data_IF_222958806508
#
_entry.id   IF_222958806508
#
_cell.length_a   1.000
_cell.length_b   1.000
_cell.length_c   1.000
_cell.angle_alpha   90.00
_cell.angle_beta   90.00
_cell.angle_gamma   90.00
#
_symmetry.space_group_name_H-M   'P 1'
#
loop_
_entity.id
_entity.type
_entity.pdbx_description
1 polymer ?
#
# COMPACT_ATOMS: atom_id res chain seq x y z
N UNK A 1 -3.54 26.24 14.17
CA UNK A 1 -4.66 25.30 14.70
C UNK A 1 -3.93 24.60 16.26
N UNK A 2 -4.50 24.52 17.05
CA UNK A 2 -4.01 23.70 18.31
C UNK A 2 -4.04 22.06 18.22
N UNK A 3 -2.45 22.25 18.65
CA UNK A 3 -1.86 20.45 18.53
C UNK A 3 -2.77 19.12 18.64
N UNK A 4 -3.49 19.46 19.90
CA UNK A 4 -4.56 18.63 20.36
C UNK A 4 -5.92 18.28 19.56
N UNK A 5 -6.31 19.81 18.43
CA UNK A 5 -7.45 19.29 17.73
C UNK A 5 -7.08 18.61 16.39
N UNK A 6 -5.86 19.16 16.15
CA UNK A 6 -5.37 18.35 15.01
C UNK A 6 -5.54 16.46 15.54
N UNK A 7 -4.73 16.18 16.37
CA UNK A 7 -4.09 14.92 16.87
C UNK A 7 -6.10 14.04 17.07
N UNK A 8 -7.02 14.88 17.21
CA UNK A 8 -8.10 14.77 17.71
C UNK A 8 -8.95 14.21 16.73
N UNK A 9 -8.95 15.36 15.49
CA UNK A 9 -9.17 15.29 14.01
C UNK A 9 -8.76 14.19 12.95
N UNK A 10 -7.49 14.10 13.43
CA UNK A 10 -6.66 12.91 12.78
C UNK A 10 -7.38 11.47 13.03
N UNK A 11 -7.58 11.34 14.92
CA UNK A 11 -8.18 9.94 15.25
C UNK A 11 -9.31 9.73 14.75
N UNK A 12 -10.39 10.71 14.82
CA UNK A 12 -11.59 10.39 14.89
C UNK A 12 -11.40 10.13 12.67
N UNK A 13 -11.27 10.86 12.15
CA UNK A 13 -10.77 10.47 11.00
C UNK A 13 -10.67 9.32 10.17
N UNK A 14 -9.45 8.45 10.95
CA UNK A 14 -8.66 7.06 10.76
C UNK A 14 -9.33 6.26 11.96
N UNK A 15 -10.12 6.16 12.37
CA UNK A 15 -10.71 5.34 13.22
C UNK A 15 -10.51 3.73 13.03
N UNK A 16 -10.33 3.48 11.18
CA UNK A 16 -10.22 2.08 11.05
C UNK A 16 -8.97 1.96 10.83
N UNK A 17 -7.82 2.88 10.87
CA UNK A 17 -6.29 2.56 10.74
C UNK A 17 -5.74 2.03 12.11
N UNK A 18 -6.52 3.05 13.26
CA UNK A 18 -6.51 2.58 14.88
C UNK A 18 -7.30 1.28 15.00
N UNK A 19 -7.96 0.82 14.42
CA UNK A 19 -8.21 -0.40 14.98
C UNK A 19 -7.15 -1.70 13.66
N UNK A 20 -7.24 -1.16 12.74
CA UNK A 20 -5.84 -2.48 12.31
C UNK A 20 -4.84 -2.16 12.35
N UNK A 21 -4.14 -1.12 12.90
CA UNK A 21 -3.15 -0.58 13.69
C UNK A 21 -3.05 -1.62 15.41
N UNK A 22 -4.50 -1.60 16.36
CA UNK A 22 -4.69 -2.32 17.32
C UNK A 22 -4.54 -4.28 16.86
N UNK A 23 -4.94 -4.41 15.87
CA UNK A 23 -5.16 -5.97 15.47
C UNK A 23 -3.81 -6.12 15.09
N UNK A 24 -3.04 -5.06 14.54
CA UNK A 24 -1.19 -5.46 14.50
C UNK A 24 -0.25 -5.76 15.45
N UNK A 25 -0.90 -4.75 16.12
CA UNK A 25 0.10 -4.98 17.79
C UNK A 25 -0.54 -6.14 18.62
N UNK A 26 -1.83 -6.26 18.45
CA UNK A 26 -1.93 -8.10 19.02
C UNK A 26 -1.20 -9.21 18.55
N UNK A 27 -1.14 -9.04 17.57
CA UNK A 27 -0.42 -9.69 16.63
C UNK A 27 1.24 -9.98 16.58
N UNK A 28 1.70 -8.60 17.10
CA UNK A 28 2.74 -8.87 17.03
C UNK A 28 3.80 -9.54 17.57
N UNK A 29 3.56 -10.61 18.85
CA UNK A 29 4.22 -11.97 19.36
C UNK A 29 4.07 -13.12 18.03
N UNK A 30 3.20 -12.76 17.64
CA UNK A 30 2.68 -14.33 16.79
C UNK A 30 2.43 -13.19 15.21
N UNK A 31 3.07 -13.13 14.55
CA UNK A 31 2.58 -12.60 13.50
C UNK A 31 2.58 -13.50 12.20
N UNK A 32 3.36 -14.92 12.66
CA UNK A 32 2.97 -16.02 11.49
C UNK A 32 1.73 -16.44 12.04
N UNK A 33 0.71 -16.41 12.61
CA UNK A 33 -0.43 -17.16 12.84
C UNK A 33 -1.17 -15.81 11.91
N UNK A 34 -1.54 -14.75 12.14
CA UNK A 34 -1.81 -13.93 11.43
C UNK A 34 -1.64 -13.86 9.89
N UNK A 35 -0.72 -13.92 9.58
CA UNK A 35 0.05 -14.24 8.06
C UNK A 35 -0.26 -15.27 7.51
N UNK A 36 -0.47 -16.80 8.07
CA UNK A 36 -1.09 -17.35 7.91
C UNK A 36 -2.50 -17.62 7.55
N UNK A 37 -3.33 -17.12 8.54
CA UNK A 37 -4.79 -16.42 8.40
C UNK A 37 -4.74 -15.84 6.99
N UNK A 38 -4.37 -14.75 7.13
CA UNK A 38 -4.51 -13.72 5.77
C UNK A 38 -4.04 -14.40 4.65
N UNK A 39 -3.20 -15.28 4.55
CA UNK A 39 -2.45 -15.82 3.11
C UNK A 39 -4.04 -17.22 2.67
N UNK A 40 -4.36 -17.80 3.82
CA UNK A 40 -5.40 -18.71 3.50
C UNK A 40 -6.67 -18.31 3.10
N UNK A 41 -7.00 -16.75 3.68
CA UNK A 41 -8.07 -15.75 2.90
C UNK A 41 -8.07 -15.54 2.11
N UNK A 42 -6.58 -14.96 1.11
CA UNK A 42 -6.35 -14.78 0.25
C UNK A 42 -6.25 -16.25 -1.21
N UNK A 43 -5.66 -17.13 -0.84
CA UNK A 43 -5.39 -18.22 -2.02
C UNK A 43 -7.09 -18.60 -1.53
N UNK A 44 -7.76 -18.68 -0.72
CA UNK A 44 -9.40 -19.07 -1.33
C UNK A 44 -9.77 -18.33 -2.28
N UNK A 45 -10.13 -16.70 -1.62
CA UNK A 45 -10.16 -15.88 -2.56
C UNK A 45 -10.03 -15.69 -3.99
N UNK A 46 -8.42 -15.97 -4.43
CA UNK A 46 -8.01 -16.17 -5.84
C UNK A 46 -8.75 -17.22 -6.04
N UNK A 47 -8.64 -18.67 -5.98
CA UNK A 47 -9.18 -19.96 -6.34
C UNK A 47 -10.63 -19.91 -6.74
N UNK A 48 -11.53 -19.04 -5.95
CA UNK A 48 -12.98 -18.68 -6.42
C UNK A 48 -13.20 -17.47 -7.11
N UNK A 49 -12.06 -16.54 -7.59
CA UNK A 49 -13.14 -15.18 -7.66
C UNK A 49 -11.55 -14.79 -8.76
N UNK A 50 -10.92 -15.44 -9.07
CA UNK A 50 -9.47 -15.14 -9.87
C UNK A 50 -9.58 -16.11 -10.80
N UNK A 51 -9.92 -15.78 -12.00
CA UNK A 51 -9.48 -16.67 -13.27
C UNK A 51 -8.16 -17.89 -13.49
N UNK A 52 -7.51 -16.78 -13.35
CA UNK A 52 -6.23 -17.38 -13.87
C UNK A 52 -6.05 -18.31 -12.34
N UNK A 53 -6.11 -18.01 -11.26
CA UNK A 53 -5.59 -19.08 -10.16
C UNK A 53 -7.02 -20.29 -10.20
N UNK A 54 -7.97 -20.03 -10.77
CA UNK A 54 -9.00 -21.33 -10.54
C UNK A 54 -8.42 -22.30 -10.83
N UNK A 55 -7.26 -22.97 -11.81
CA UNK A 55 -6.72 -24.71 -12.21
C UNK A 55 -5.45 -24.71 -11.54
N UNK A 56 -5.05 -23.48 -10.48
CA UNK A 56 -4.02 -23.66 -9.45
C UNK A 56 -3.93 -24.67 -8.06
N UNK A 57 -3.74 -26.03 -7.69
CA UNK A 57 -4.25 -26.42 -6.71
C UNK A 57 -3.54 -25.35 -5.82
N UNK A 58 -4.25 -24.36 -5.45
CA UNK A 58 -4.10 -23.41 -4.10
C UNK A 58 -4.02 -23.79 -2.78
N UNK A 59 -4.86 -24.88 -2.41
CA UNK A 59 -5.25 -25.54 -1.20
C UNK A 59 -4.06 -26.21 -0.75
N UNK A 60 -2.91 -26.65 -1.72
CA UNK A 60 -1.90 -27.46 -1.09
C UNK A 60 -0.69 -25.98 -0.47
N UNK A 61 -0.81 -25.01 -0.40
CA UNK A 61 0.56 -24.03 -0.86
C UNK A 61 0.03 -23.86 0.93
N UNK A 62 1.15 -23.84 1.78
CA UNK A 62 1.77 -23.69 2.93
C UNK A 62 2.28 -22.57 3.46
N UNK A 63 1.93 -21.90 4.20
CA UNK A 63 2.45 -20.53 4.68
C UNK A 63 4.47 -20.05 4.73
N UNK A 64 4.92 -21.45 5.00
CA UNK A 64 6.20 -21.65 5.15
C UNK A 64 6.93 -21.79 3.91
N UNK A 65 5.73 -22.47 3.18
CA UNK A 65 6.64 -23.16 1.44
C UNK A 65 5.72 -22.83 0.32
N UNK A 66 6.02 -21.70 -0.40
CA UNK A 66 5.27 -20.71 -1.55
C UNK A 66 5.70 -21.39 -2.69
N UNK A 67 6.73 -22.70 -2.80
CA UNK A 67 7.14 -23.12 -4.04
C UNK A 67 6.28 -24.06 -4.93
N UNK A 68 5.10 -24.00 -4.38
CA UNK A 68 3.63 -24.78 -5.29
C UNK A 68 3.28 -23.87 -5.88
N UNK A 69 3.51 -22.28 -5.90
CA UNK A 69 2.61 -21.11 -6.74
C UNK A 69 3.62 -21.11 -7.68
N UNK A 70 3.03 -20.64 -8.87
CA UNK A 70 3.62 -20.35 -10.39
C UNK A 70 4.59 -19.22 -9.99
N UNK A 71 5.31 -18.62 -10.59
CA UNK A 71 6.13 -18.22 -10.57
C UNK A 71 5.76 -16.83 -11.66
N UNK A 72 4.91 -15.80 -10.46
CA UNK A 72 4.48 -14.37 -11.01
C UNK A 72 5.58 -13.34 -12.40
N UNK A 73 5.31 -13.56 -13.56
CA UNK A 73 6.42 -12.44 -14.82
C UNK A 73 5.51 -11.44 -14.92
N UNK A 74 6.45 -10.46 -15.00
CA UNK A 74 5.95 -8.90 -15.94
C UNK A 74 4.88 -9.14 -17.20
N UNK A 75 5.36 -10.25 -17.89
CA UNK A 75 5.04 -10.90 -19.14
C UNK A 75 3.85 -11.64 -19.06
N UNK A 76 3.73 -12.51 -17.84
CA UNK A 76 2.44 -12.79 -17.05
C UNK A 76 1.19 -11.67 -17.32
N UNK A 77 1.75 -10.68 -16.31
CA UNK A 77 0.78 -9.65 -15.42
C UNK A 77 0.24 -8.93 -16.77
N UNK A 78 1.41 -8.71 -17.61
CA UNK A 78 1.13 -7.87 -19.10
C UNK A 78 -0.22 -8.54 -19.97
N UNK A 79 0.21 -10.05 -19.83
CA UNK A 79 -0.54 -10.96 -21.11
C UNK A 79 -2.03 -11.30 -20.51
N UNK A 80 -2.14 -11.30 -19.23
CA UNK A 80 -3.37 -11.89 -18.27
C UNK A 80 -4.04 -11.24 -17.71
N UNK A 81 -3.61 -9.43 -17.53
CA UNK A 81 -4.44 -8.40 -16.44
C UNK A 81 -5.80 -8.89 -16.54
N UNK A 82 -6.86 -9.41 -17.41
CA UNK A 82 -8.11 -9.20 -16.99
C UNK A 82 -8.22 -10.61 -16.84
N UNK A 83 -7.85 -12.18 -16.69
CA UNK A 83 -7.86 -13.18 -16.18
C UNK A 83 -7.06 -13.25 -14.07
N UNK A 84 -6.32 -12.26 -14.33
CA UNK A 84 -6.20 -11.50 -13.19
C UNK A 84 -6.66 -10.77 -12.11
N UNK A 85 -7.86 -10.42 -12.95
CA UNK A 85 -8.91 -9.42 -12.22
C UNK A 85 -9.92 -10.71 -11.56
N UNK A 86 -10.40 -9.88 -10.39
CA UNK A 86 -11.30 -10.61 -9.42
C UNK A 86 -12.68 -10.58 -10.06
N UNK A 87 -13.29 -11.73 -10.25
CA UNK A 87 -14.55 -11.21 -10.34
C UNK A 87 -15.38 -10.54 -9.86
N UNK A 88 -15.44 -10.68 -8.28
CA UNK A 88 -15.72 -10.28 -7.21
C UNK A 88 -15.77 -8.85 -7.43
N UNK A 89 -16.41 -7.55 -7.72
CA UNK A 89 -16.49 -6.66 -7.43
C UNK A 89 -16.95 -5.64 -6.33
N UNK A 90 -16.95 -6.68 -5.03
CA UNK A 90 -17.17 -6.40 -3.75
C UNK A 90 -16.77 -4.57 -3.42
N UNK A 91 -15.38 -4.04 -3.81
CA UNK A 91 -15.28 -3.28 -3.47
C UNK A 91 -14.64 -2.10 -4.83
N UNK A 92 -14.89 -0.64 -4.68
CA UNK A 92 -14.29 0.16 -5.52
C UNK A 92 -12.67 -0.09 -5.57
N UNK A 93 -12.32 -0.11 -6.75
CA UNK A 93 -10.62 -0.55 -7.02
C UNK A 93 -10.27 0.88 -8.11
N UNK A 94 -8.90 0.75 -8.21
CA UNK A 94 -8.25 1.86 -9.45
C UNK A 94 -7.14 1.29 -9.71
N UNK A 95 -6.63 1.60 -10.91
CA UNK A 95 -5.82 0.78 -11.80
C UNK A 95 -4.45 1.91 -11.31
N UNK A 96 -3.46 1.05 -11.05
CA UNK A 96 -1.84 1.56 -10.88
C UNK A 96 -0.94 0.60 -11.61
N UNK A 97 0.03 1.49 -11.92
CA UNK A 97 1.27 1.19 -12.96
C UNK A 97 2.88 1.20 -12.13
N UNK A 98 3.39 0.20 -12.31
CA UNK A 98 4.77 0.53 -11.81
C UNK A 98 5.26 1.17 -13.10
N UNK A 99 6.02 2.16 -12.49
CA UNK A 99 7.18 3.36 -13.15
C UNK A 99 8.13 2.45 -13.54
N UNK A 100 8.21 1.37 -14.07
CA UNK A 100 9.40 0.70 -14.41
C UNK A 100 10.47 1.53 -15.44
N UNK A 101 11.46 0.88 -15.18
CA UNK A 101 12.73 1.29 -15.85
C UNK A 101 13.14 0.71 -17.10
N UNK A 102 12.57 0.02 -17.42
CA UNK A 102 12.32 -0.80 -19.15
C UNK A 102 11.45 0.10 -19.40
N UNK A 103 10.48 0.78 -19.80
CA UNK A 103 9.80 1.76 -20.60
C UNK A 103 8.64 1.12 -20.19
N UNK A 104 8.08 -0.18 -20.10
CA UNK A 104 6.70 -0.89 -20.33
C UNK A 104 6.34 -1.13 -18.76
N UNK A 105 4.88 -0.03 -18.43
CA UNK A 105 4.22 -0.08 -17.48
C UNK A 105 3.41 -1.48 -17.02
N UNK A 106 3.65 -2.43 -15.81
CA UNK A 106 2.84 -3.59 -15.22
C UNK A 106 1.69 -2.59 -14.58
N UNK A 107 0.24 -3.36 -15.11
CA UNK A 107 -1.06 -2.24 -14.27
C UNK A 107 -1.18 -3.22 -13.13
N UNK A 108 -2.01 -2.99 -12.14
CA UNK A 108 -2.32 -3.45 -11.01
C UNK A 108 -3.27 -2.73 -10.19
N UNK A 109 -4.51 -3.81 -10.03
CA UNK A 109 -5.95 -3.16 -8.88
C UNK A 109 -5.44 -2.60 -7.76
N UNK A 110 -5.80 -1.78 -7.20
CA UNK A 110 -5.56 -1.71 -5.62
C UNK A 110 -7.35 -0.62 -4.99
N UNK A 111 -7.42 -1.06 -4.14
CA UNK A 111 -8.43 -1.15 -3.32
C UNK A 111 -8.49 -0.29 -2.36
N UNK A 112 -9.35 0.22 -1.45
CA UNK A 112 -9.05 0.99 -0.04
C UNK A 112 -8.45 -0.30 0.92
N UNK A 113 -8.45 -1.17 0.94
CA UNK A 113 -8.27 -2.26 2.23
C UNK A 113 -6.60 -1.76 1.68
N UNK A 114 -6.12 -2.04 0.61
CA UNK A 114 -4.74 -1.90 0.06
C UNK A 114 -3.97 -0.42 0.45
N UNK A 115 -4.86 0.57 0.34
CA UNK A 115 -4.48 1.95 1.53
C UNK A 115 -4.49 2.19 2.74
N UNK A 116 -5.32 1.18 3.03
CA UNK A 116 -5.71 1.52 4.93
C UNK A 116 -4.05 0.28 5.52
N UNK A 117 -4.19 -0.16 4.99
CA UNK A 117 -2.78 -0.90 5.12
C UNK A 117 -1.47 -0.21 4.85
N UNK A 118 -1.42 0.22 3.53
CA UNK A 118 -0.28 1.78 3.50
C UNK A 118 -0.25 2.28 4.95
N UNK A 119 -1.49 2.94 5.18
CA UNK A 119 -1.80 3.78 6.10
C UNK A 119 -1.18 3.47 7.53
N UNK A 120 -1.56 2.23 7.68
CA UNK A 120 -1.37 1.43 9.17
C UNK A 120 -0.04 1.17 9.34
N UNK A 121 0.67 0.71 8.32
CA UNK A 121 2.15 0.48 8.44
C UNK A 121 3.29 1.61 8.63
N UNK A 122 2.35 2.81 7.95
CA UNK A 122 3.29 4.13 7.93
C UNK A 122 3.12 4.40 9.39
N UNK A 123 1.58 4.63 10.15
CA UNK A 123 1.24 4.84 11.17
C UNK A 123 2.48 3.95 12.64
N UNK A 124 2.66 2.76 11.97
CA UNK A 124 3.55 1.89 13.31
C UNK A 124 4.83 2.01 12.74
N UNK A 125 5.48 2.37 11.64
CA UNK A 125 6.97 3.21 11.34
C UNK A 125 7.29 3.92 12.28
N UNK A 126 6.30 4.99 12.02
CA UNK A 126 6.59 6.20 13.20
C UNK A 126 6.35 6.39 14.22
N UNK A 127 5.26 5.83 14.98
CA UNK A 127 5.11 5.61 16.00
C UNK A 127 6.00 4.60 17.19
N UNK A 128 6.35 3.44 16.69
CA UNK A 128 6.64 1.83 16.93
C UNK A 128 7.80 1.98 17.09
N UNK A 129 8.40 2.37 15.80
CA UNK A 129 9.83 2.11 15.51
C UNK A 129 10.48 3.41 16.06
N UNK A 130 10.00 4.52 15.43
CA UNK A 130 11.19 5.99 15.74
C UNK A 130 10.62 6.64 16.70
N UNK A 131 9.42 6.23 17.19
CA UNK A 131 9.37 7.05 18.48
C UNK A 131 8.57 8.59 18.28
N UNK A 132 8.02 8.74 16.97
CA UNK A 132 7.51 9.78 16.51
C UNK A 132 5.80 10.13 16.78
N UNK A 133 5.03 11.06 16.94
CA UNK A 133 3.73 11.62 16.55
C UNK A 133 3.76 11.49 15.37
N UNK A 134 3.25 10.73 14.35
CA UNK A 134 2.53 11.23 13.40
C UNK A 134 1.88 12.51 12.95
N UNK A 135 1.10 12.91 13.93
CA UNK A 135 0.78 14.23 14.03
C UNK A 135 1.44 15.37 14.04
N UNK A 136 2.42 15.35 14.68
CA UNK A 136 3.20 16.39 15.64
C UNK A 136 4.14 16.51 14.90
N UNK A 137 4.88 15.35 14.05
CA UNK A 137 6.03 15.42 13.45
C UNK A 137 6.28 16.26 12.82
N UNK A 138 6.69 17.43 11.97
CA UNK A 138 7.30 18.11 10.29
C UNK A 138 7.69 16.88 9.96
N UNK A 139 7.47 16.85 8.57
CA UNK A 139 7.75 15.61 7.15
C UNK A 139 8.15 16.26 6.57
N UNK A 140 9.28 16.10 5.49
CA UNK A 140 10.20 16.96 4.67
C UNK A 140 10.12 15.04 3.57
N UNK A 141 9.17 15.30 3.12
CA UNK A 141 9.00 13.97 1.72
C UNK A 141 9.27 14.55 0.80
N UNK A 142 10.65 13.88 0.06
CA UNK A 142 11.32 13.85 -0.99
C UNK A 142 10.77 12.69 -1.85
N UNK A 143 10.13 12.87 -3.11
CA UNK A 143 9.67 11.89 -4.11
C UNK A 143 9.99 12.30 -5.48
N UNK A 144 10.32 11.64 -6.40
CA UNK A 144 10.59 11.60 -8.01
C UNK A 144 9.71 11.29 -8.75
N UNK A 145 8.40 10.90 -8.44
CA UNK A 145 6.99 10.88 -9.89
C UNK A 145 6.81 12.33 -9.78
N UNK A 146 6.90 12.58 -11.35
CA UNK A 146 6.04 13.90 -11.89
C UNK A 146 4.25 13.85 -11.20
N UNK A 147 4.23 12.24 -11.58
CA UNK A 147 2.47 12.82 -11.88
C UNK A 147 1.76 12.18 -10.38
N UNK A 148 2.44 11.51 -9.73
CA UNK A 148 2.25 11.34 -7.88
C UNK A 148 2.39 12.86 -7.33
N UNK A 149 3.22 13.65 -7.67
CA UNK A 149 2.91 15.10 -7.51
C UNK A 149 1.95 15.82 -8.16
N UNK A 150 1.63 15.66 -8.97
CA UNK A 150 0.01 16.38 -9.41
C UNK A 150 -0.98 16.19 -8.56
N UNK A 151 -1.31 14.64 -8.19
CA UNK A 151 -2.41 14.17 -7.64
C UNK A 151 -2.55 15.17 -6.13
N UNK A 152 -1.13 14.96 -5.53
CA UNK A 152 -1.31 16.00 -4.42
C UNK A 152 -1.44 17.26 -4.42
N UNK A 153 -1.20 18.24 -5.67
CA UNK A 153 -1.52 19.53 -5.19
C UNK A 153 -3.47 19.46 -5.52
N UNK A 154 -4.14 19.31 -5.38
CA UNK A 154 -5.46 19.08 -5.09
C UNK A 154 -5.73 19.44 -3.39
N UNK A 155 -7.17 20.11 -3.67
CA UNK A 155 -7.90 21.06 -2.18
C UNK A 155 -7.16 20.01 -1.13
N UNK A 156 -7.74 19.21 -1.44
CA UNK A 156 -8.07 17.52 -0.24
C UNK A 156 -6.80 17.39 -0.05
N UNK A 157 -5.62 17.23 -0.97
CA UNK A 157 -4.83 17.21 -0.65
C UNK A 157 -3.73 18.03 0.22
N UNK A 158 -3.88 18.86 -0.07
CA UNK A 158 -3.32 19.95 0.41
C UNK A 158 -3.77 19.95 2.03
N UNK A 159 -5.30 19.89 2.10
CA UNK A 159 -5.86 19.87 3.79
C UNK A 159 -5.08 18.60 4.68
N UNK A 160 -5.08 17.56 3.53
CA UNK A 160 -4.49 16.72 4.56
C UNK A 160 -2.74 16.65 4.77
N UNK A 161 -2.07 17.32 3.91
CA UNK A 161 -0.90 17.44 4.17
C UNK A 161 -0.67 18.49 5.31
N UNK A 162 -1.63 19.38 4.97
CA UNK A 162 -1.78 20.63 6.06
C UNK A 162 -1.77 19.61 7.64
N UNK A 163 -2.74 19.23 7.99
CA UNK A 163 -3.14 18.05 9.06
C UNK A 163 -1.93 17.32 9.30
N UNK A 164 -1.73 16.55 8.65
CA UNK A 164 -0.33 15.69 8.74
C UNK A 164 1.04 16.48 8.94
N UNK A 165 1.14 17.49 8.82
CA UNK A 165 2.58 18.54 8.88
C UNK A 165 3.64 17.59 7.91
N UNK A 166 2.89 17.91 6.98
CA UNK A 166 3.77 17.05 5.80
C UNK A 166 4.15 18.73 4.27
N UNK A 167 5.21 18.54 4.26
CA UNK A 167 6.00 19.54 3.53
C UNK A 167 6.36 18.18 1.81
N UNK A 168 6.09 18.40 0.95
CA UNK A 168 6.56 17.53 -0.54
C UNK A 168 7.04 18.20 -0.79
N UNK A 169 8.36 17.86 -1.33
CA UNK A 169 8.84 18.20 -3.17
C UNK A 169 9.67 17.32 -3.50
N UNK A 170 9.87 17.64 -5.13
CA UNK A 170 9.72 16.61 -6.42
C UNK A 170 11.45 17.14 -6.33
N UNK A 171 11.83 15.99 -6.18
CA UNK A 171 13.55 15.45 -6.36
C UNK A 171 13.53 15.56 -8.07
N UNK A 172 13.86 16.78 -8.90
CA UNK A 172 14.43 16.31 -10.05
C UNK A 172 16.34 16.02 -9.87
N UNK A 173 16.46 14.56 -9.96
CA UNK A 173 17.74 14.59 -9.82
C UNK A 173 18.95 15.02 -11.21
N UNK A 174 18.90 16.46 -10.97
CA UNK A 174 20.15 16.93 -11.91
C UNK A 174 21.39 16.10 -11.30
N UNK A 175 21.65 15.04 -12.16
CA UNK A 175 22.87 14.78 -12.16
C UNK A 175 23.41 15.81 -13.33
N UNK A 176 23.76 16.34 -12.52
CA UNK A 176 24.96 17.37 -13.44
C UNK A 176 26.41 16.27 -13.19
N UNK A 177 26.27 15.53 -14.19
CA UNK A 177 28.16 15.54 -15.33
C UNK A 177 28.66 16.25 -14.88
N UNK A 178 29.82 16.35 -14.40
CA UNK A 178 30.68 17.40 -14.55
C UNK A 178 31.25 18.17 -16.27
N UNK A 179 31.04 19.10 -16.18
CA UNK A 179 31.67 19.42 -17.32
C UNK A 179 32.40 20.93 -16.86
N UNK A 180 34.07 20.78 -16.26
CA UNK A 180 34.72 21.33 -15.93
C UNK A 180 34.75 23.03 -15.83
#
# INVERSE_FOLDING_TARGET
>A
MNRIISSLLWKFKNRHILKLYKELKEHESSLNTLSERKLKLLLSHAKSHVPYYRDIDLDRVEVNDLTSLPIMTKDILRNNFKELTSSSTLYPFWENTSGGSTGEPVKFLQDRNYQDWVDVTLYYYYKDMLKLDWTKSKKFIIWGSVDDFKKRTTISAKIKNYISNIVFSMLLILVMIGKN
#
